data_IF_743297761459
#
_entry.id   IF_743297761459
#
_cell.length_a   1.000
_cell.length_b   1.000
_cell.length_c   1.000
_cell.angle_alpha   90.00
_cell.angle_beta   90.00
_cell.angle_gamma   90.00
#
_symmetry.space_group_name_H-M   'P 1'
#
loop_
_entity.id
_entity.type
_entity.pdbx_description
1 polymer ?
#
# COMPACT_ATOMS: atom_id res chain seq x y z
N UNK A 1 8.38 8.87 -5.13
CA UNK A 1 8.71 7.26 -3.85
C UNK A 1 9.02 6.25 -3.96
N UNK A 2 8.86 5.98 -5.29
CA UNK A 2 8.93 4.64 -5.54
C UNK A 2 10.18 4.15 -6.69
N UNK A 3 11.38 4.25 -6.76
CA UNK A 3 12.09 4.31 -7.76
C UNK A 3 12.32 2.67 -8.67
N UNK A 4 12.39 2.39 -9.25
CA UNK A 4 12.45 1.11 -10.28
C UNK A 4 13.86 0.70 -9.79
N UNK A 5 13.64 -0.31 -9.35
CA UNK A 5 14.77 -1.58 -8.67
C UNK A 5 14.75 -2.31 -9.70
N UNK A 6 15.95 -2.52 -10.65
CA UNK A 6 16.38 -3.43 -11.38
C UNK A 6 15.66 -3.35 -12.28
N UNK A 7 15.72 -4.66 -13.63
CA UNK A 7 15.19 -4.82 -14.84
C UNK A 7 13.74 -5.29 -15.32
N UNK A 8 12.92 -5.10 -15.81
CA UNK A 8 12.74 -6.34 -16.30
C UNK A 8 13.62 -6.75 -17.96
N UNK A 9 12.66 -8.12 -18.38
CA UNK A 9 13.39 -8.79 -19.25
C UNK A 9 12.27 -9.47 -20.16
N UNK A 10 13.02 -9.18 -21.50
CA UNK A 10 11.52 -9.58 -22.39
C UNK A 10 10.09 -8.67 -22.57
N UNK A 11 9.26 -8.70 -23.45
CA UNK A 11 8.40 -8.04 -23.86
C UNK A 11 7.33 -8.37 -22.38
N UNK A 12 6.18 -7.63 -22.47
CA UNK A 12 5.33 -7.47 -21.24
C UNK A 12 4.06 -7.94 -21.98
N UNK A 13 3.17 -8.58 -20.96
CA UNK A 13 1.75 -8.57 -21.35
C UNK A 13 1.07 -8.01 -20.68
N UNK A 14 0.00 -7.51 -20.21
CA UNK A 14 -0.96 -6.88 -19.88
C UNK A 14 -2.63 -7.41 -18.93
N UNK A 15 -2.35 -7.59 -17.78
CA UNK A 15 -3.54 -8.46 -17.17
C UNK A 15 -3.56 -8.02 -16.47
N UNK A 16 -5.66 -7.75 -16.41
CA UNK A 16 -6.02 -6.93 -15.42
C UNK A 16 -5.48 -7.52 -13.70
N UNK A 17 -5.48 -7.08 -12.51
CA UNK A 17 -5.38 -7.93 -11.34
C UNK A 17 -6.65 -8.28 -10.85
N UNK A 18 -6.98 -9.38 -10.18
CA UNK A 18 -7.91 -9.76 -9.58
C UNK A 18 -8.24 -8.75 -8.20
N UNK A 19 -9.31 -8.27 -8.15
CA UNK A 19 -9.75 -7.53 -6.65
C UNK A 19 -8.65 -7.83 -5.38
N UNK A 20 -8.29 -8.71 -4.97
CA UNK A 20 -7.95 -9.76 -4.16
C UNK A 20 -6.48 -9.13 -4.05
N UNK A 21 -5.74 -9.22 -5.47
CA UNK A 21 -4.64 -8.60 -5.53
C UNK A 21 -4.47 -7.62 -5.73
N UNK A 22 -5.42 -6.96 -6.32
CA UNK A 22 -5.38 -5.55 -5.94
C UNK A 22 -5.29 -4.67 -4.55
N UNK A 23 -5.83 -5.24 -3.98
CA UNK A 23 -5.85 -5.14 -2.13
C UNK A 23 -4.98 -5.45 -1.47
N UNK A 24 -4.62 -6.27 -1.91
CA UNK A 24 -2.91 -6.77 -0.96
C UNK A 24 -1.79 -6.13 -1.48
N UNK A 25 -1.72 -5.43 -3.35
CA UNK A 25 -0.04 -5.07 -3.43
C UNK A 25 -0.92 -3.07 -2.83
N UNK A 26 -1.58 -2.90 -2.64
CA UNK A 26 -1.94 -1.64 -2.01
C UNK A 26 -1.83 -1.34 -0.78
N UNK A 27 -2.56 -2.71 0.29
CA UNK A 27 -1.89 -2.73 1.97
C UNK A 27 -0.22 -3.34 2.06
N UNK A 28 0.22 -2.92 1.06
CA UNK A 28 1.53 -3.55 1.11
C UNK A 28 2.54 -2.29 1.05
N UNK A 29 2.36 -2.01 -0.25
CA UNK A 29 2.52 -0.70 -0.55
C UNK A 29 2.33 0.92 0.64
N UNK A 30 0.75 0.85 0.72
CA UNK A 30 0.62 1.40 2.19
C UNK A 30 1.73 1.12 3.43
N UNK A 31 1.67 0.21 4.05
CA UNK A 31 1.96 -0.47 5.07
C UNK A 31 3.46 -0.59 5.22
N UNK A 32 4.54 -0.54 3.84
CA UNK A 32 5.66 -0.59 4.24
C UNK A 32 6.58 0.97 3.35
N UNK A 33 5.42 1.87 3.24
CA UNK A 33 5.75 2.86 2.88
C UNK A 33 6.35 4.27 3.95
N UNK A 34 7.55 4.61 3.76
CA UNK A 34 8.27 5.22 4.82
C UNK A 34 7.08 6.90 5.02
N UNK A 35 6.82 7.32 4.34
CA UNK A 35 5.95 8.91 4.16
C UNK A 35 4.49 8.10 4.45
N UNK A 36 4.18 7.57 4.85
CA UNK A 36 2.63 7.14 5.36
C UNK A 36 2.71 6.31 6.76
N UNK A 37 3.81 6.30 7.25
CA UNK A 37 4.14 5.81 8.58
C UNK A 37 3.59 6.39 9.80
N UNK A 38 3.57 8.08 9.43
CA UNK A 38 2.63 9.23 10.57
C UNK A 38 1.38 8.95 10.28
N UNK A 39 0.99 8.65 9.35
CA UNK A 39 -0.87 8.48 9.26
C UNK A 39 -1.25 6.88 9.54
N UNK A 40 -0.54 5.82 9.63
CA UNK A 40 -0.21 4.80 10.52
C UNK A 40 -0.33 4.80 12.05
N UNK A 41 0.47 5.95 12.38
CA UNK A 41 0.31 5.98 14.10
C UNK A 41 -0.09 6.89 14.19
N UNK A 42 -1.00 8.10 13.45
CA UNK A 42 -2.07 8.33 13.77
C UNK A 42 -3.66 7.57 13.72
N UNK A 43 -3.76 6.77 12.63
CA UNK A 43 -4.62 5.39 13.28
C UNK A 43 -4.23 4.50 14.03
N UNK A 44 -3.28 4.06 15.02
CA UNK A 44 -3.01 3.39 15.80
C UNK A 44 -3.60 4.54 16.80
N UNK A 45 -3.63 6.26 17.07
CA UNK A 45 -4.64 6.51 17.67
C UNK A 45 -5.97 6.79 17.56
N UNK A 46 -5.95 7.00 16.68
CA UNK A 46 -8.07 6.67 16.39
C UNK A 46 -8.29 5.12 17.20
N UNK A 47 -7.47 4.29 16.85
CA UNK A 47 -8.17 2.91 17.38
C UNK A 47 -7.85 3.39 18.61
N UNK A 48 -7.10 3.66 19.87
CA UNK A 48 -7.53 4.01 20.94
C UNK A 48 -8.18 5.35 21.54
N UNK A 49 -8.39 6.00 20.45
CA UNK A 49 -9.99 6.81 21.07
C UNK A 49 -10.91 5.78 20.78
N UNK A 50 -10.84 5.03 19.82
CA UNK A 50 -12.67 4.49 19.36
C UNK A 50 -12.57 3.49 20.76
N UNK A 51 -11.89 2.88 21.64
CA UNK A 51 -11.70 1.85 22.13
C UNK A 51 -12.00 2.73 23.32
N UNK A 52 -12.29 3.78 24.00
CA UNK A 52 -12.44 4.83 25.35
C UNK A 52 -11.55 4.85 26.02
N UNK A 53 -9.98 4.23 25.67
CA UNK A 53 -8.25 4.72 26.30
C UNK A 53 -8.84 2.95 26.86
N UNK A 54 -9.50 1.91 26.98
CA UNK A 54 -9.22 0.72 27.04
C UNK A 54 -8.17 0.00 26.45
N UNK A 55 -7.07 -0.66 27.14
CA UNK A 55 -5.96 -1.18 26.50
C UNK A 55 -5.99 -2.19 25.68
N UNK A 56 -5.79 -1.91 24.67
CA UNK A 56 -6.23 -2.95 23.25
C UNK A 56 -4.35 -3.41 23.00
N UNK A 57 -4.66 -4.58 23.09
CA UNK A 57 -3.29 -5.34 22.37
C UNK A 57 -2.71 -5.61 21.36
N UNK A 58 -1.49 -5.32 21.32
CA UNK A 58 -0.63 -5.12 19.86
C UNK A 58 -1.18 -5.82 18.91
N UNK A 59 -1.62 -7.18 19.13
CA UNK A 59 -2.28 -7.61 17.97
C UNK A 59 -3.20 -7.81 17.87
N UNK A 60 -4.65 -6.89 18.74
CA UNK A 60 -5.42 -6.20 17.99
C UNK A 60 -5.52 -5.27 17.01
N UNK A 61 -4.26 -4.73 17.45
CA UNK A 61 -3.87 -3.13 16.62
C UNK A 61 -3.44 -3.27 15.34
N UNK A 62 -2.57 -4.67 15.25
CA UNK A 62 -2.09 -5.00 14.22
C UNK A 62 -3.10 -5.47 13.18
N UNK A 63 -4.15 -6.16 13.61
CA UNK A 63 -5.19 -6.62 13.06
C UNK A 63 -6.22 -5.47 12.35
N UNK A 64 -6.65 -4.50 13.03
CA UNK A 64 -6.98 -3.70 12.89
C UNK A 64 -6.26 -2.34 11.62
N UNK A 65 -5.21 -2.81 12.03
CA UNK A 65 -4.27 -2.05 10.83
C UNK A 65 -3.96 -2.72 9.26
N UNK A 66 -4.10 -3.80 9.77
CA UNK A 66 -4.33 -4.68 8.60
C UNK A 66 -6.10 -4.85 7.17
N UNK A 67 -6.93 -4.26 8.47
CA UNK A 67 -8.26 -4.58 8.37
C UNK A 67 -8.79 -3.28 7.72
N UNK A 68 -8.62 -2.26 8.55
CA UNK A 68 -8.98 -1.19 8.08
C UNK A 68 -8.48 0.19 8.03
N UNK A 69 -7.17 -0.17 7.76
CA UNK A 69 -6.60 1.19 7.46
C UNK A 69 -6.69 1.56 5.74
N UNK A 70 -6.95 0.66 5.47
CA UNK A 70 -7.11 0.83 3.80
C UNK A 70 -8.31 1.73 3.33
N UNK A 71 -9.36 1.14 4.14
CA UNK A 71 -10.69 1.89 4.24
C UNK A 71 -10.47 3.72 4.67
N UNK A 72 -9.65 3.30 6.14
CA UNK A 72 -9.37 4.65 6.77
C UNK A 72 -8.10 5.64 6.01
N UNK A 73 -7.58 5.22 4.90
CA UNK A 73 -6.23 6.33 4.59
C UNK A 73 -7.18 7.31 3.55
N UNK A 74 -7.99 6.34 2.26
CA UNK A 74 -8.30 7.33 1.38
C UNK A 74 -9.42 9.16 2.34
N UNK A 75 -10.33 8.09 3.19
CA UNK A 75 -11.06 9.11 3.89
C UNK A 75 -10.15 10.09 4.85
N UNK A 76 -8.99 10.01 5.49
CA UNK A 76 -8.72 10.66 5.75
C UNK A 76 -7.40 11.87 5.04
N UNK A 77 -6.72 11.27 3.60
CA UNK A 77 -6.39 12.01 2.62
C UNK A 77 -7.45 13.04 1.82
N UNK A 78 -8.79 12.72 2.16
CA UNK A 78 -9.23 13.82 1.06
C UNK A 78 -10.12 14.33 2.80
N UNK A 79 -9.57 14.30 3.48
CA UNK A 79 -10.09 15.07 4.81
C UNK A 79 -9.58 16.64 4.42
N UNK A 80 -10.61 17.91 4.20
CA UNK A 80 -10.19 19.53 4.63
C UNK A 80 -9.44 19.75 4.99
N UNK A 81 -9.50 19.55 6.30
CA UNK A 81 -8.17 19.40 7.50
C UNK A 81 -7.00 18.72 7.02
N UNK A 82 -6.52 18.54 6.40
CA UNK A 82 -5.26 18.34 5.90
C UNK A 82 -5.28 18.18 4.63
N UNK A 83 -6.18 18.21 3.78
CA UNK A 83 -6.21 17.70 2.08
C UNK A 83 -5.07 18.95 1.07
N UNK A 84 -5.13 19.82 1.48
CA UNK A 84 -4.38 21.06 0.75
C UNK A 84 -3.55 21.56 1.29
N UNK A 85 -2.75 20.60 2.59
CA UNK A 85 -1.27 20.77 3.11
C UNK A 85 -0.26 19.04 2.61
N UNK A 86 -1.51 18.43 2.30
CA UNK A 86 -0.87 16.63 2.01
C UNK A 86 -0.23 16.43 0.25
N UNK A 87 0.77 16.13 -0.02
CA UNK A 87 1.44 16.12 -1.25
C UNK A 87 0.61 15.40 -1.78
N UNK A 88 0.58 15.73 -3.51
CA UNK A 88 0.39 14.95 -4.89
C UNK A 88 0.98 13.27 -4.60
N UNK A 89 1.79 13.00 -4.35
CA UNK A 89 2.14 11.49 -4.02
C UNK A 89 1.16 10.54 -2.84
N UNK A 90 0.84 11.46 -1.63
CA UNK A 90 0.07 10.92 -1.09
C UNK A 90 -1.67 10.64 -1.81
N UNK A 91 -1.83 11.74 -2.32
CA UNK A 91 -2.98 11.64 -3.10
C UNK A 91 -3.09 10.25 -4.01
N UNK A 92 -2.45 10.13 -4.26
CA UNK A 92 -1.93 9.16 -5.40
C UNK A 92 -1.96 7.43 -4.34
N UNK A 93 -1.55 8.02 -3.85
CA UNK A 93 -1.07 6.14 -3.06
C UNK A 93 -2.68 6.11 -2.31
N UNK A 94 -3.09 6.86 -2.23
CA UNK A 94 -4.91 7.27 -1.55
C UNK A 94 -5.97 6.24 -2.55
N UNK A 95 -5.47 6.66 -3.88
CA UNK A 95 -6.10 6.42 -5.11
C UNK A 95 -5.98 4.56 -5.40
N UNK A 96 -4.91 4.15 -4.97
CA UNK A 96 -4.37 2.60 -5.15
C UNK A 96 -3.77 2.60 -6.69
N UNK A 97 -3.12 1.21 -6.51
CA UNK A 97 -2.50 0.83 -7.87
C UNK A 97 -3.88 0.45 -8.78
N UNK A 98 -3.23 0.68 -10.63
CA UNK A 98 -3.65 0.80 -11.07
C UNK A 98 -4.46 -0.72 -11.81
N UNK A 99 -5.38 -1.15 -12.39
CA UNK A 99 -6.69 -1.88 -12.63
C UNK A 99 -5.54 -3.53 -13.07
N UNK A 100 -4.96 -2.42 -14.51
CA UNK A 100 -4.21 -3.52 -15.20
C UNK A 100 -2.58 -3.81 -14.56
N UNK A 101 -1.99 -4.75 -14.90
CA UNK A 101 -0.77 -4.86 -14.33
C UNK A 101 0.37 -5.40 -15.14
N UNK A 102 1.73 -5.09 -15.37
CA UNK A 102 2.63 -5.14 -16.65
C UNK A 102 3.16 -6.73 -16.19
N UNK A 103 3.07 -8.00 -16.73
CA UNK A 103 3.75 -9.19 -16.67
C UNK A 103 4.81 -9.13 -17.50
N UNK A 104 6.03 -9.50 -16.92
CA UNK A 104 7.50 -9.86 -17.87
C UNK A 104 7.63 -11.61 -17.39
N UNK A 105 8.46 -11.58 -18.14
CA UNK A 105 9.36 -12.92 -18.01
C UNK A 105 10.13 -13.29 -17.24
N UNK A 106 10.41 -12.45 -17.01
CA UNK A 106 11.91 -12.18 -15.86
C UNK A 106 12.13 -11.41 -15.41
N UNK A 107 12.54 -10.57 -14.22
CA UNK A 107 13.22 -9.60 -13.42
C UNK A 107 14.14 -9.65 -13.01
N UNK A 108 15.44 -8.58 -13.51
CA UNK A 108 16.78 -8.79 -13.08
C UNK A 108 16.76 -7.23 -11.45
N UNK A 109 17.06 -8.19 -9.99
CA UNK A 109 17.50 -6.68 -9.38
C UNK A 109 18.42 -7.68 -8.35
N UNK A 110 19.41 -6.47 -7.88
CA UNK A 110 20.29 -7.12 -6.96
C UNK A 110 21.03 -7.72 -7.32
N UNK A 111 21.49 -8.54 -8.42
CA UNK A 111 22.68 -9.59 -9.12
C UNK A 111 22.13 -10.65 -9.58
N UNK A 112 20.50 -10.87 -8.98
CA UNK A 112 19.65 -12.28 -9.39
C UNK A 112 18.95 -11.70 -10.14
N UNK A 113 18.35 -12.95 -10.85
CA UNK A 113 17.40 -13.16 -12.03
C UNK A 113 16.08 -13.97 -11.16
N UNK A 114 14.83 -13.42 -11.60
CA UNK A 114 13.47 -13.78 -11.11
C UNK A 114 13.20 -14.18 -12.35
N UNK A 115 12.71 -15.49 -12.30
CA UNK A 115 12.07 -16.25 -13.49
C UNK A 115 10.32 -16.56 -13.58
N UNK A 116 9.54 -16.00 -14.14
CA UNK A 116 8.21 -16.89 -14.10
C UNK A 116 8.71 -18.60 -14.60
N UNK A 117 8.07 -19.27 -13.61
CA UNK A 117 8.19 -20.69 -14.41
C UNK A 117 6.97 -20.83 -15.43
N UNK A 118 6.29 -19.82 -15.53
CA UNK A 118 5.03 -20.62 -16.08
C UNK A 118 5.18 -20.35 -17.29
N UNK A 119 5.50 -22.17 -18.06
CA UNK A 119 4.49 -22.39 -19.58
C UNK A 119 3.37 -22.10 -19.92
#
# INVERSE_FOLDING_TARGET
>A
MFPQQGKPVGDSTTEPFTTLEKTQAHRYVLLNCASVKPLINEFKHHIKRSTRGQRVSTTEVEKRISKEFLDWFPKRIMNPDIAETISNDMKVLAQGPAQDARRFSAYNINGFKFQNLSR
#
